data_IF_350845239232
#
_entry.id   IF_350845239232
#
_cell.length_a   1.000
_cell.length_b   1.000
_cell.length_c   1.000
_cell.angle_alpha   90.00
_cell.angle_beta   90.00
_cell.angle_gamma   90.00
#
_symmetry.space_group_name_H-M   'P 1'
#
loop_
_entity.id
_entity.type
_entity.pdbx_description
1 polymer ?
#
# COMPACT_ATOMS: atom_id res chain seq x y z
N UNK A 1 -27.25 -0.67 14.59
CA UNK A 1 -26.30 -0.04 13.35
C UNK A 1 -25.00 -0.23 13.54
N UNK A 2 -24.42 -0.79 12.51
CA UNK A 2 -23.30 -1.66 12.33
C UNK A 2 -21.93 -0.38 12.85
N UNK A 3 -21.31 -1.30 14.19
CA UNK A 3 -19.69 -0.56 14.35
C UNK A 3 -19.21 -2.37 14.06
N UNK A 4 -19.33 -2.96 13.23
CA UNK A 4 -18.14 -3.71 13.02
C UNK A 4 -17.61 -3.68 11.92
N UNK A 5 -17.13 -2.81 10.79
CA UNK A 5 -16.37 -2.70 9.62
C UNK A 5 -14.97 -1.82 9.57
N UNK A 6 -14.36 -1.88 11.07
CA UNK A 6 -13.18 -1.41 10.51
C UNK A 6 -12.27 -2.74 11.10
N UNK A 7 -12.21 -3.67 10.05
CA UNK A 7 -11.47 -4.62 9.64
C UNK A 7 -10.17 -4.41 8.91
N UNK A 8 -8.47 -4.45 9.32
CA UNK A 8 -7.17 -4.21 9.12
C UNK A 8 -7.30 -4.29 7.94
N UNK A 9 -7.18 -3.37 6.50
CA UNK A 9 -7.13 -3.85 5.07
C UNK A 9 -6.00 -4.14 4.82
N UNK A 10 -5.43 -4.60 5.55
CA UNK A 10 -3.74 -5.15 5.10
C UNK A 10 -3.73 -5.80 3.87
N UNK A 11 -2.95 -5.28 2.81
CA UNK A 11 -2.78 -6.29 1.79
C UNK A 11 -2.39 -7.33 2.11
N UNK A 12 -2.35 -8.13 1.14
CA UNK A 12 -1.31 -9.66 1.00
C UNK A 12 0.09 -9.26 0.17
N UNK A 13 1.19 -9.14 0.52
CA UNK A 13 2.63 -8.76 -0.33
C UNK A 13 2.95 -10.47 -1.28
N UNK A 14 3.37 -10.49 -1.96
CA UNK A 14 4.11 -11.54 -2.75
C UNK A 14 5.71 -11.53 -2.67
N UNK A 15 6.26 -11.77 -2.15
CA UNK A 15 7.65 -11.60 -2.10
C UNK A 15 8.61 -11.67 -3.33
N UNK A 16 8.03 -12.85 -3.92
CA UNK A 16 8.88 -13.00 -5.42
C UNK A 16 8.70 -12.23 -6.47
N UNK A 17 7.26 -11.94 -6.13
CA UNK A 17 6.77 -10.55 -7.56
C UNK A 17 7.05 -8.73 -7.23
N UNK A 18 6.93 -8.74 -6.26
CA UNK A 18 7.30 -7.54 -5.67
C UNK A 18 5.51 -6.41 -5.32
N UNK A 19 5.29 -7.32 -5.98
CA UNK A 19 3.67 -6.79 -5.97
C UNK A 19 2.61 -7.00 -4.68
N UNK A 20 1.75 -6.17 -5.00
CA UNK A 20 0.06 -6.83 -3.92
C UNK A 20 -0.27 -7.97 -4.62
N UNK A 21 -0.52 -8.57 -4.14
CA UNK A 21 -1.89 -9.82 -4.79
C UNK A 21 -3.61 -9.18 -4.64
N UNK A 22 -3.74 -7.93 -4.13
CA UNK A 22 -5.16 -7.37 -4.72
C UNK A 22 -4.80 -6.14 -4.86
N UNK A 23 -5.80 -5.66 -5.62
CA UNK A 23 -6.04 -3.97 -5.78
C UNK A 23 -5.73 -3.18 -4.61
N UNK A 24 -5.61 -1.69 -5.28
CA UNK A 24 -5.26 -1.05 -3.99
C UNK A 24 -6.91 -0.62 -3.61
N UNK A 25 -7.12 -0.80 -2.60
CA UNK A 25 -8.74 -0.63 -1.95
C UNK A 25 -8.71 0.68 -2.38
N UNK A 26 -7.79 1.87 -2.55
CA UNK A 26 -8.02 3.53 -2.88
C UNK A 26 -8.04 3.50 -3.89
N UNK A 27 -7.48 3.08 -4.53
CA UNK A 27 -7.39 2.57 -6.22
C UNK A 27 -6.77 3.46 -6.92
N UNK A 28 -7.06 4.81 -7.12
CA UNK A 28 -5.84 5.94 -7.76
C UNK A 28 -5.71 7.04 -6.64
N UNK A 29 -6.74 6.93 -6.07
CA UNK A 29 -6.12 7.67 -5.30
C UNK A 29 -4.69 7.80 -3.58
N UNK A 30 -4.13 7.02 -4.46
CA UNK A 30 -2.51 6.48 -3.49
C UNK A 30 -1.47 7.39 -4.65
N UNK A 31 -1.97 8.45 -5.83
CA UNK A 31 -1.35 8.50 -6.64
C UNK A 31 -0.50 8.18 -7.85
N UNK A 32 -0.57 6.43 -7.51
CA UNK A 32 -0.45 5.32 -8.79
C UNK A 32 -1.64 4.84 -9.47
N UNK A 33 -0.77 4.72 -10.45
CA UNK A 33 -1.93 4.37 -12.25
C UNK A 33 -1.71 2.65 -11.80
N UNK A 34 -0.99 2.17 -11.31
CA UNK A 34 -0.82 0.94 -10.89
C UNK A 34 -0.89 0.41 -9.61
N UNK A 35 -2.32 -0.02 -9.83
CA UNK A 35 -3.13 -0.74 -8.29
C UNK A 35 -2.22 -2.04 -7.82
N UNK A 36 -1.43 -2.54 -8.31
CA UNK A 36 -0.56 -3.59 -7.59
C UNK A 36 0.40 -3.24 -7.57
N UNK A 37 1.42 -2.47 -7.78
CA UNK A 37 2.59 -1.93 -7.35
C UNK A 37 3.05 -1.86 -6.17
N UNK A 38 3.92 -2.21 -5.44
CA UNK A 38 4.31 -2.00 -3.97
C UNK A 38 5.98 -0.64 -4.18
N UNK A 39 5.23 0.00 -3.43
CA UNK A 39 5.95 1.15 -2.87
C UNK A 39 6.46 2.22 -4.38
N UNK A 40 6.00 2.15 -5.32
CA UNK A 40 6.42 2.73 -6.55
C UNK A 40 7.90 2.00 -7.40
N UNK A 41 8.06 0.89 -6.53
CA UNK A 41 9.44 -0.06 -7.16
C UNK A 41 10.77 0.05 -6.43
N UNK A 42 10.23 1.51 -5.58
CA UNK A 42 11.62 1.91 -4.58
C UNK A 42 11.36 0.85 -3.27
N UNK A 43 11.30 -0.62 -3.05
CA UNK A 43 11.44 -0.70 -1.55
C UNK A 43 12.68 -0.55 -0.79
N UNK A 44 13.35 -0.10 -1.23
CA UNK A 44 15.13 0.39 -0.38
C UNK A 44 14.61 1.17 0.31
N UNK A 45 13.98 2.69 -0.11
CA UNK A 45 14.01 4.05 0.38
C UNK A 45 12.26 3.84 1.00
N UNK A 46 11.68 3.48 0.38
CA UNK A 46 9.55 3.25 1.08
C UNK A 46 9.71 1.54 1.53
N UNK A 47 8.13 2.19 2.30
CA UNK A 47 7.64 1.09 2.79
C UNK A 47 5.95 1.34 2.74
N UNK A 48 5.21 0.60 2.85
CA UNK A 48 3.53 0.60 2.78
C UNK A 48 2.96 -0.22 3.58
N UNK A 49 2.56 0.56 4.86
CA UNK A 49 2.89 -0.35 6.08
C UNK A 49 0.93 -0.84 6.32
N UNK A 50 0.50 0.35 5.61
CA UNK A 50 -1.04 -0.07 5.63
C UNK A 50 -1.71 -1.19 4.76
N UNK A 51 -0.76 -0.72 3.53
CA UNK A 51 -1.34 -1.43 2.11
C UNK A 51 -2.69 -0.05 1.27
N UNK A 52 -2.20 1.19 1.46
CA UNK A 52 -3.04 1.94 0.95
C UNK A 52 -1.82 2.95 0.61
N UNK A 53 -0.91 3.29 0.69
CA UNK A 53 0.42 4.86 0.07
C UNK A 53 1.24 4.13 0.86
N UNK A 54 2.52 4.20 0.41
CA UNK A 54 3.37 4.53 0.80
C UNK A 54 3.85 5.22 2.02
N UNK A 55 4.29 5.15 2.91
CA UNK A 55 4.65 6.23 3.81
C UNK A 55 5.79 6.43 3.71
N UNK A 56 6.30 7.45 3.41
CA UNK A 56 7.72 8.10 3.56
C UNK A 56 8.42 8.28 5.11
N UNK A 57 8.93 7.24 5.26
CA UNK A 57 10.13 7.43 6.53
C UNK A 57 10.92 8.30 5.75
N UNK A 58 10.95 9.43 6.49
CA UNK A 58 12.29 10.57 6.01
C UNK A 58 11.09 11.61 5.89
N UNK A 59 10.60 12.56 6.30
CA UNK A 59 11.03 14.03 6.29
C UNK A 59 11.12 14.22 8.04
N UNK A 60 12.56 14.52 8.14
CA UNK A 60 12.64 16.18 8.05
C UNK A 60 13.88 16.85 7.33
N UNK A 61 13.75 17.94 6.84
CA UNK A 61 14.63 18.69 5.90
C UNK A 61 15.35 18.14 5.25
#
# INVERSE_FOLDING_TARGET
MNLALKINDVRNYHPYTGCWTTKDPIKFNGGDGNLYRYVENDPVNLTDPEGRSFLLLLEPF
#
